data_IF_379993357749
#
_entry.id   IF_379993357749
#
_cell.length_a   1.000
_cell.length_b   1.000
_cell.length_c   1.000
_cell.angle_alpha   90.00
_cell.angle_beta   90.00
_cell.angle_gamma   90.00
#
_symmetry.space_group_name_H-M   'P 1'
#
loop_
_entity.id
_entity.type
_entity.pdbx_description
1 polymer ?
#
# COMPACT_ATOMS: atom_id res chain seq x y z
N UNK A 1 0.53 5.03 19.54
CA UNK A 1 0.28 3.65 19.63
C UNK A 1 0.85 2.78 18.32
N UNK A 2 1.41 1.50 18.74
CA UNK A 2 2.10 1.19 17.64
C UNK A 2 1.45 -0.36 16.88
N UNK A 3 0.81 0.03 15.89
CA UNK A 3 -0.41 -0.80 15.13
C UNK A 3 -0.14 -2.38 15.37
N UNK A 4 -0.34 -3.12 16.07
CA UNK A 4 0.20 -4.60 15.96
C UNK A 4 0.03 -5.25 14.86
N UNK A 5 -1.09 -4.98 13.90
CA UNK A 5 -1.43 -5.56 13.07
C UNK A 5 -0.38 -5.36 11.76
N UNK A 6 0.09 -3.97 11.70
CA UNK A 6 1.46 -3.25 10.90
C UNK A 6 2.50 -3.94 11.71
N UNK A 7 2.60 -3.60 12.17
CA UNK A 7 3.98 -4.77 13.02
C UNK A 7 3.94 -6.79 12.40
N UNK A 8 2.48 -6.93 12.81
CA UNK A 8 2.45 -8.59 12.26
C UNK A 8 2.93 -8.69 10.68
N UNK A 9 1.81 -7.68 9.95
CA UNK A 9 1.91 -7.50 8.29
C UNK A 9 3.09 -7.67 7.90
N UNK A 10 4.34 -6.45 8.68
CA UNK A 10 5.34 -6.06 7.88
C UNK A 10 6.39 -7.28 8.38
N UNK A 11 5.97 -8.36 9.34
CA UNK A 11 6.83 -9.25 9.92
C UNK A 11 6.95 -10.31 8.67
N UNK A 12 5.83 -10.91 8.61
CA UNK A 12 4.84 -11.33 7.91
C UNK A 12 5.39 -11.44 6.28
N UNK A 13 5.24 -10.07 5.69
CA UNK A 13 5.83 -10.01 4.58
C UNK A 13 7.40 -9.95 4.24
N UNK A 14 7.94 -9.56 4.92
CA UNK A 14 9.36 -9.55 5.34
C UNK A 14 9.87 -11.23 5.24
N UNK A 15 9.11 -11.86 6.19
CA UNK A 15 9.69 -13.34 6.26
C UNK A 15 9.54 -14.24 4.84
N UNK A 16 8.25 -13.97 4.53
CA UNK A 16 7.99 -14.44 3.01
C UNK A 16 8.70 -13.92 1.94
N UNK A 17 9.11 -12.69 2.00
CA UNK A 17 10.21 -12.23 1.00
C UNK A 17 11.22 -12.46 0.69
N UNK A 18 12.19 -12.52 2.19
CA UNK A 18 12.89 -13.56 2.12
C UNK A 18 13.18 -14.86 1.64
N UNK A 19 11.78 -15.60 2.20
CA UNK A 19 12.48 -17.01 1.92
C UNK A 19 12.23 -17.17 0.56
N UNK A 20 11.10 -16.75 0.15
CA UNK A 20 11.06 -16.59 -1.66
C UNK A 20 12.50 -16.24 -2.49
N UNK A 21 12.87 -15.13 -2.32
CA UNK A 21 14.22 -14.33 -2.47
C UNK A 21 15.35 -15.86 -2.38
N UNK A 22 15.13 -16.47 -1.35
CA UNK A 22 16.33 -17.70 -1.27
C UNK A 22 15.96 -18.58 -1.73
N UNK A 23 14.90 -18.79 -2.00
CA UNK A 23 14.24 -20.42 -2.51
C UNK A 23 14.43 -20.06 -4.01
N UNK A 24 14.03 -18.76 -4.77
CA UNK A 24 14.77 -18.74 -6.20
C UNK A 24 16.28 -18.80 -6.59
N UNK A 25 16.87 -18.75 -5.26
CA UNK A 25 18.44 -18.49 -5.60
C UNK A 25 18.46 -20.09 -5.58
N UNK A 26 18.64 -20.83 -4.56
CA UNK A 26 18.37 -22.01 -4.34
C UNK A 26 18.15 -22.91 -5.23
N UNK A 27 16.61 -22.97 -6.03
CA UNK A 27 16.41 -23.33 -6.77
C UNK A 27 17.41 -23.42 -8.14
N UNK A 28 17.92 -21.71 -8.36
CA UNK A 28 18.34 -21.42 -9.78
C UNK A 28 20.28 -22.73 -9.51
N UNK A 29 20.66 -22.78 -8.82
CA UNK A 29 21.83 -22.69 -8.61
C UNK A 29 22.03 -24.68 -8.14
N UNK A 30 20.89 -25.43 -7.01
CA UNK A 30 20.75 -26.48 -7.63
C UNK A 30 20.71 -26.69 -8.91
N UNK A 31 19.51 -26.72 -9.30
CA UNK A 31 19.21 -26.64 -10.59
C UNK A 31 21.04 -26.95 -11.84
N UNK A 32 21.27 -25.90 -11.70
CA UNK A 32 22.49 -25.67 -12.38
C UNK A 32 23.91 -27.23 -12.03
N UNK A 33 23.23 -27.03 -10.48
CA UNK A 33 24.91 -28.32 -9.70
C UNK A 33 24.37 -29.47 -10.12
N UNK A 34 22.99 -30.17 -10.23
CA UNK A 34 22.63 -31.30 -10.81
C UNK A 34 22.67 -31.30 -12.19
N UNK A 35 22.50 -30.61 -12.53
CA UNK A 35 22.53 -30.60 -14.25
C UNK A 35 24.12 -30.82 -15.40
N UNK A 36 25.17 -30.06 -14.74
CA UNK A 36 26.07 -30.32 -15.27
C UNK A 36 27.65 -30.90 -14.22
N UNK A 37 27.48 -31.18 -12.75
CA UNK A 37 28.06 -31.91 -12.10
C UNK A 37 27.07 -33.33 -11.15
N UNK A 38 26.26 -33.78 -11.59
CA UNK A 38 25.73 -35.24 -11.26
C UNK A 38 25.13 -36.04 -12.51
N UNK A 39 23.99 -35.15 -13.23
CA UNK A 39 23.68 -35.65 -14.45
C UNK A 39 24.91 -36.03 -15.66
N UNK A 40 24.56 -37.10 -16.10
CA UNK A 40 25.28 -36.98 -17.62
C UNK A 40 24.79 -36.30 -18.71
N UNK A 41 26.43 -35.96 -19.22
CA UNK A 41 25.93 -35.38 -20.51
C UNK A 41 26.12 -33.73 -20.23
N UNK A 42 25.94 -33.44 -19.14
CA UNK A 42 26.61 -31.82 -19.18
C UNK A 42 28.21 -30.87 -19.22
N UNK A 43 28.36 -30.62 -20.57
CA UNK A 43 29.62 -30.11 -20.48
C UNK A 43 29.64 -28.68 -20.46
N UNK A 44 30.14 -28.13 -19.15
CA UNK A 44 30.75 -26.95 -18.92
C UNK A 44 29.48 -25.36 -20.01
N UNK A 45 29.03 -25.55 -19.18
CA UNK A 45 28.40 -24.17 -19.32
C UNK A 45 28.83 -23.24 -18.43
N UNK A 46 29.41 -21.92 -19.05
CA UNK A 46 29.96 -20.82 -18.04
C UNK A 46 29.31 -20.23 -16.71
N UNK A 47 29.68 -20.72 -15.50
CA UNK A 47 28.91 -20.07 -14.40
C UNK A 47 28.69 -18.77 -13.82
N UNK A 48 29.57 -17.86 -14.68
CA UNK A 48 29.62 -16.44 -14.96
C UNK A 48 28.59 -16.05 -15.55
N UNK A 49 28.13 -16.72 -16.26
CA UNK A 49 26.99 -16.21 -17.33
C UNK A 49 25.81 -16.91 -17.03
N UNK A 50 25.83 -18.10 -16.35
CA UNK A 50 24.30 -18.38 -15.90
C UNK A 50 24.23 -17.99 -14.16
N UNK A 51 25.42 -17.84 -13.18
CA UNK A 51 24.91 -16.34 -12.26
C UNK A 51 24.34 -15.27 -12.62
N UNK A 52 24.47 -14.58 -14.21
CA UNK A 52 24.20 -13.35 -14.47
C UNK A 52 22.56 -13.63 -14.74
N UNK A 53 22.39 -14.62 -14.96
CA UNK A 53 20.52 -14.99 -15.37
C UNK A 53 20.07 -15.27 -14.18
N UNK A 54 20.80 -15.35 -12.97
CA UNK A 54 19.51 -15.82 -11.77
C UNK A 54 18.95 -14.03 -11.66
N UNK A 55 19.46 -12.62 -12.50
CA UNK A 55 18.53 -11.66 -11.77
C UNK A 55 17.57 -11.91 -12.01
N UNK A 56 17.41 -12.51 -13.55
CA UNK A 56 15.81 -12.75 -14.02
C UNK A 56 15.07 -13.73 -13.42
N UNK A 57 15.51 -14.60 -13.04
CA UNK A 57 15.13 -15.45 -12.17
C UNK A 57 14.38 -15.10 -10.91
N UNK A 58 15.24 -14.57 -10.46
CA UNK A 58 14.82 -13.48 -9.44
C UNK A 58 13.61 -12.89 -9.43
N UNK A 59 13.80 -11.86 -10.54
CA UNK A 59 12.82 -10.78 -10.93
C UNK A 59 11.87 -11.25 -11.62
N UNK A 60 11.53 -12.08 -12.34
CA UNK A 60 10.61 -12.92 -12.71
C UNK A 60 9.62 -13.49 -11.69
N UNK A 61 10.33 -14.30 -10.69
CA UNK A 61 9.68 -15.21 -9.59
C UNK A 61 9.06 -13.69 -8.51
N UNK A 62 10.16 -13.10 -8.42
CA UNK A 62 9.37 -11.97 -7.45
C UNK A 62 7.73 -11.07 -8.08
N UNK A 63 7.83 -10.50 -9.33
CA UNK A 63 7.08 -10.30 -10.34
C UNK A 63 5.60 -11.24 -10.00
N UNK A 64 6.04 -12.30 -10.30
CA UNK A 64 4.93 -13.22 -10.51
C UNK A 64 4.25 -13.82 -9.15
N UNK A 65 4.86 -13.62 -8.14
CA UNK A 65 4.50 -13.49 -6.56
C UNK A 65 3.84 -12.28 -5.85
N UNK A 66 4.13 -11.13 -6.77
CA UNK A 66 2.98 -10.29 -6.26
C UNK A 66 2.02 -10.02 -7.15
N UNK A 67 2.24 -10.28 -8.84
CA UNK A 67 1.08 -10.42 -10.04
C UNK A 67 0.23 -11.55 -9.20
N UNK A 68 0.20 -12.51 -8.57
CA UNK A 68 -0.83 -13.81 -8.02
C UNK A 68 -0.98 -13.25 -6.86
N UNK A 69 -1.16 -12.17 -6.41
CA UNK A 69 -0.93 -11.20 -4.60
C UNK A 69 -0.78 -12.34 -3.87
N UNK A 70 0.16 -13.41 -3.88
CA UNK A 70 0.64 -14.51 -2.58
C UNK A 70 1.26 -13.31 -1.44
N UNK A 71 1.31 -12.14 -1.46
CA UNK A 71 2.05 -11.15 -0.23
C UNK A 71 0.71 -10.37 -0.01
N UNK A 72 -0.89 -10.50 -0.83
CA UNK A 72 -1.89 -9.79 0.05
C UNK A 72 -1.74 -10.44 1.80
N UNK A 73 -2.27 -9.89 2.56
CA UNK A 73 -2.44 -10.56 4.03
C UNK A 73 -3.78 -10.79 3.99
N UNK A 74 -4.13 -11.78 3.29
CA UNK A 74 -5.50 -13.16 3.30
C UNK A 74 -5.66 -13.56 4.66
N UNK A 75 -6.37 -13.67 5.10
CA UNK A 75 -6.85 -13.68 6.71
C UNK A 75 -6.69 -15.33 7.22
N UNK A 76 -6.64 -16.03 6.31
CA UNK A 76 -6.40 -17.51 6.03
C UNK A 76 -6.27 -18.07 4.63
N UNK A 77 -5.22 -18.21 3.75
CA UNK A 77 -5.08 -18.90 2.41
C UNK A 77 -5.86 -20.47 3.10
N UNK A 78 -5.93 -20.85 2.35
CA UNK A 78 -6.34 -22.07 2.45
C UNK A 78 -5.10 -22.95 2.23
N UNK A 79 -4.40 -23.78 2.49
CA UNK A 79 -3.03 -24.54 2.19
C UNK A 79 -3.56 -25.33 0.45
N UNK A 80 -3.98 -25.65 0.48
CA UNK A 80 -4.05 -25.98 -1.53
C UNK A 80 -4.33 -24.86 -2.40
N UNK A 81 -4.97 -23.67 -1.92
CA UNK A 81 -5.27 -22.61 -2.77
C UNK A 81 -3.61 -21.71 -3.34
N UNK A 82 -2.75 -21.72 -1.82
CA UNK A 82 -1.51 -21.62 -1.90
C UNK A 82 -0.71 -22.15 -2.83
N UNK A 83 -0.56 -23.61 -2.76
CA UNK A 83 -0.08 -24.35 -3.43
C UNK A 83 -0.27 -24.36 -4.55
N UNK A 84 -1.37 -24.21 -5.22
CA UNK A 84 -1.97 -23.76 -6.59
C UNK A 84 -1.86 -22.93 -7.01
N UNK A 85 -1.15 -21.46 -6.46
CA UNK A 85 -0.88 -20.24 -6.94
C UNK A 85 0.75 -20.24 -7.08
N UNK A 86 1.62 -21.20 -6.16
CA UNK A 86 3.03 -21.38 -6.34
C UNK A 86 3.23 -22.17 -7.12
N UNK A 87 2.32 -23.03 -7.92
CA UNK A 87 2.77 -23.85 -8.91
C UNK A 87 2.51 -23.21 -10.25
N UNK A 88 1.19 -22.22 -10.68
CA UNK A 88 1.10 -21.31 -11.54
C UNK A 88 2.33 -20.21 -11.41
N UNK A 89 3.05 -20.02 -10.45
CA UNK A 89 4.30 -18.98 -10.77
C UNK A 89 5.21 -19.64 -11.20
N UNK A 90 5.52 -20.72 -11.03
CA UNK A 90 6.61 -21.80 -11.36
C UNK A 90 6.52 -21.72 -12.54
N UNK A 91 5.41 -21.90 -13.24
CA UNK A 91 5.03 -22.23 -14.84
C UNK A 91 5.07 -21.00 -15.55
N UNK A 92 4.63 -19.68 -14.73
CA UNK A 92 4.93 -18.69 -15.37
C UNK A 92 6.55 -17.97 -15.66
N UNK A 93 7.44 -18.20 -14.72
CA UNK A 93 9.06 -18.22 -14.70
C UNK A 93 9.37 -19.04 -15.55
N UNK A 94 8.53 -20.22 -15.59
CA UNK A 94 9.19 -21.32 -16.46
C UNK A 94 9.00 -20.73 -18.21
N UNK A 95 7.77 -19.83 -18.09
CA UNK A 95 7.59 -19.58 -19.67
C UNK A 95 8.20 -18.84 -19.76
N UNK A 96 8.48 -17.64 -19.27
CA UNK A 96 9.26 -16.31 -18.90
C UNK A 96 10.57 -16.81 -19.70
N UNK A 97 11.42 -17.87 -19.19
CA UNK A 97 12.50 -18.61 -19.54
C UNK A 97 12.43 -19.12 -21.18
N UNK A 98 11.54 -20.53 -21.25
CA UNK A 98 11.31 -20.61 -22.44
C UNK A 98 11.32 -19.29 -23.85
N UNK A 99 11.01 -18.00 -23.62
CA UNK A 99 10.33 -16.89 -24.51
C UNK A 99 11.80 -16.76 -24.44
N UNK A 100 12.22 -16.20 -23.28
CA UNK A 100 13.93 -15.97 -23.35
C UNK A 100 14.40 -16.45 -24.64
N UNK A 101 15.18 -17.82 -24.03
CA UNK A 101 15.94 -18.47 -24.63
C UNK A 101 15.40 -18.83 -26.23
N UNK A 102 14.36 -18.29 -26.77
CA UNK A 102 13.71 -18.81 -27.94
C UNK A 102 14.38 -17.18 -28.49
N UNK A 103 14.47 -16.08 -28.22
CA UNK A 103 15.09 -14.79 -28.83
C UNK A 103 15.98 -15.20 -28.63
N UNK A 104 17.06 -15.68 -27.79
CA UNK A 104 18.16 -15.79 -27.43
C UNK A 104 18.87 -16.71 -28.41
N UNK A 105 19.26 -16.44 -29.77
CA UNK A 105 19.61 -17.45 -30.58
C UNK A 105 20.93 -17.96 -30.24
N UNK A 106 22.01 -17.38 -29.76
CA UNK A 106 23.14 -17.67 -29.61
C UNK A 106 23.65 -18.09 -28.10
N UNK A 107 22.54 -18.24 -27.26
CA UNK A 107 22.81 -18.76 -25.85
C UNK A 107 22.07 -20.33 -25.84
N UNK A 108 23.00 -21.54 -26.28
CA UNK A 108 22.74 -22.83 -25.99
C UNK A 108 22.71 -23.58 -24.64
N UNK A 109 21.35 -22.86 -24.02
CA UNK A 109 21.33 -23.55 -22.71
C UNK A 109 20.52 -24.68 -22.52
N UNK A 110 20.95 -25.34 -21.39
CA UNK A 110 20.12 -26.65 -20.94
C UNK A 110 19.03 -26.62 -20.83
N UNK A 111 18.15 -27.19 -21.73
CA UNK A 111 16.45 -27.31 -21.64
C UNK A 111 16.34 -28.35 -20.49
N UNK A 112 17.26 -29.45 -20.06
CA UNK A 112 17.03 -30.23 -18.41
C UNK A 112 17.44 -29.34 -17.64
N UNK A 113 18.39 -28.07 -17.37
CA UNK A 113 18.63 -26.87 -16.62
C UNK A 113 17.16 -26.27 -16.40
N UNK A 114 16.74 -25.81 -17.24
CA UNK A 114 15.70 -25.36 -17.00
C UNK A 114 14.07 -26.19 -16.57
N UNK A 115 14.24 -27.74 -17.15
CA UNK A 115 12.88 -27.97 -16.17
C UNK A 115 13.83 -28.81 -15.00
N UNK A 116 14.60 -28.43 -14.67
CA UNK A 116 14.93 -28.54 -13.41
C UNK A 116 14.76 -27.86 -12.31
N UNK A 117 15.10 -26.42 -12.92
CA UNK A 117 14.89 -24.87 -12.14
C UNK A 117 13.52 -24.83 -12.48
N UNK A 118 12.31 -25.15 -13.17
CA UNK A 118 11.09 -25.16 -12.78
C UNK A 118 10.78 -25.88 -11.13
N UNK A 119 10.42 -27.12 -11.70
CA UNK A 119 10.76 -28.03 -10.63
C UNK A 119 10.74 -27.83 -9.34
N UNK A 120 12.59 -27.13 -9.07
CA UNK A 120 13.27 -26.69 -8.23
C UNK A 120 12.56 -25.86 -7.36
N UNK A 121 12.01 -24.93 -8.41
CA UNK A 121 11.60 -23.51 -8.03
C UNK A 121 10.28 -23.58 -7.00
N UNK A 122 9.34 -24.37 -7.88
CA UNK A 122 8.27 -25.07 -7.30
C UNK A 122 8.39 -25.73 -5.46
N UNK A 123 9.28 -26.78 -5.86
CA UNK A 123 9.31 -27.48 -4.64
C UNK A 123 9.76 -26.46 -3.16
N UNK A 124 11.05 -25.24 -3.02
CA UNK A 124 12.00 -24.99 -2.59
C UNK A 124 10.64 -23.49 -2.34
N UNK A 125 10.02 -23.23 -3.21
CA UNK A 125 8.67 -21.80 -2.62
C UNK A 125 8.08 -22.63 -1.97
N UNK A 126 7.38 -24.31 -2.01
CA UNK A 126 6.63 -24.83 -1.38
C UNK A 126 7.07 -24.90 0.61
N UNK A 127 8.43 -25.27 0.35
CA UNK A 127 9.19 -25.53 1.66
C UNK A 127 9.35 -24.36 2.63
N UNK A 128 9.71 -23.39 2.00
CA UNK A 128 9.83 -21.58 2.29
C UNK A 128 8.44 -21.38 3.35
N UNK A 129 7.23 -21.61 2.15
CA UNK A 129 5.85 -21.09 2.63
C UNK A 129 6.11 -22.09 3.68
N UNK A 130 5.94 -23.36 3.77
CA UNK A 130 5.87 -24.44 5.00
C UNK A 130 6.63 -23.77 6.64
N UNK A 131 7.89 -23.38 6.25
CA UNK A 131 8.82 -23.02 7.40
C UNK A 131 8.36 -21.53 7.92
N UNK A 132 7.69 -20.34 6.84
CA UNK A 132 7.13 -19.10 7.24
C UNK A 132 6.14 -19.64 8.29
N UNK A 133 5.17 -20.22 7.37
CA UNK A 133 3.72 -20.50 8.57
C UNK A 133 4.08 -21.29 9.86
N UNK A 134 4.92 -21.92 9.73
CA UNK A 134 5.65 -22.29 11.00
C UNK A 134 6.33 -21.64 12.04
N UNK A 135 6.93 -20.46 11.31
CA UNK A 135 7.53 -19.84 12.21
C UNK A 135 6.35 -18.78 12.82
N UNK A 136 5.40 -18.55 12.18
CA UNK A 136 3.96 -17.61 11.96
C UNK A 136 3.84 -17.82 13.31
N UNK A 137 3.50 -19.02 13.08
CA UNK A 137 2.10 -20.02 14.28
C UNK A 137 3.00 -19.91 15.44
N UNK A 138 4.26 -20.12 15.55
CA UNK A 138 4.86 -20.42 17.31
C UNK A 138 4.85 -18.97 17.43
N UNK A 139 4.88 -18.00 16.53
CA UNK A 139 4.88 -16.46 16.89
C UNK A 139 3.21 -15.95 17.69
N UNK A 140 2.71 -16.78 16.78
CA UNK A 140 0.87 -16.25 17.12
C UNK A 140 0.76 -16.83 18.42
N UNK A 141 1.63 -18.16 18.49
CA UNK A 141 1.25 -18.77 20.09
C UNK A 141 1.56 -18.58 21.27
N UNK A 142 2.68 -18.21 20.80
CA UNK A 142 3.56 -17.03 22.11
C UNK A 142 3.01 -15.92 22.24
N UNK A 143 1.57 -15.35 21.37
CA UNK A 143 1.13 -14.02 22.36
C UNK A 143 1.54 -12.86 21.59
N UNK A 144 3.11 -12.87 21.01
CA UNK A 144 3.56 -11.56 20.25
C UNK A 144 2.59 -11.11 19.18
N UNK A 145 1.68 -11.57 18.48
CA UNK A 145 1.27 -11.13 16.95
C UNK A 145 -0.27 -11.45 17.42
N UNK A 146 -1.02 -11.64 18.61
CA UNK A 146 -2.13 -11.93 19.01
C UNK A 146 -2.60 -10.65 18.67
N UNK A 147 -3.84 -10.18 18.10
CA UNK A 147 -4.68 -9.26 17.57
C UNK A 147 -5.96 -8.85 18.67
N UNK A 148 -5.95 -8.18 19.18
CA UNK A 148 -7.39 -7.44 19.93
C UNK A 148 -8.42 -7.42 19.32
N UNK A 149 -9.80 -8.07 19.86
CA UNK A 149 -10.70 -8.31 18.74
C UNK A 149 -11.40 -7.95 19.58
N UNK A 150 -12.36 -6.70 19.58
CA UNK A 150 -13.33 -6.30 20.05
C UNK A 150 -14.69 -6.96 19.03
N UNK A 151 -15.83 -7.57 19.93
CA UNK A 151 -16.57 -8.10 19.01
C UNK A 151 -17.64 -7.37 19.58
N UNK A 152 -18.81 -7.01 18.00
CA UNK A 152 -19.73 -5.62 18.04
C UNK A 152 -21.36 -6.44 17.29
N UNK A 153 -21.94 -6.49 18.71
CA UNK A 153 -23.43 -6.82 18.47
C UNK A 153 -23.23 -8.33 19.02
N UNK A 154 -24.38 -9.18 18.20
CA UNK A 154 -24.98 -10.83 18.71
C UNK A 154 -25.47 -11.40 18.01
N UNK A 155 -25.99 -12.25 18.06
CA UNK A 155 -26.62 -13.54 17.20
C UNK A 155 -25.62 -14.77 16.59
N UNK A 156 -26.33 -15.71 15.77
CA UNK A 156 -25.76 -16.79 15.70
C UNK A 156 -24.29 -16.68 15.02
N UNK A 157 -24.46 -15.92 13.97
CA UNK A 157 -23.10 -15.56 13.05
C UNK A 157 -21.86 -15.31 14.47
N UNK A 158 -21.82 -14.31 15.25
CA UNK A 158 -21.22 -14.13 16.57
C UNK A 158 -20.59 -15.19 17.12
N UNK A 159 -21.99 -15.82 17.95
CA UNK A 159 -21.81 -17.05 18.63
C UNK A 159 -21.18 -17.87 17.89
N UNK A 160 -20.74 -18.32 16.47
CA UNK A 160 -20.25 -19.47 15.71
C UNK A 160 -18.40 -18.87 15.64
N UNK A 161 -18.11 -17.36 15.44
CA UNK A 161 -16.90 -16.93 15.50
C UNK A 161 -16.18 -16.89 16.71
N UNK A 162 -17.10 -16.83 17.92
CA UNK A 162 -16.54 -16.59 19.35
C UNK A 162 -16.19 -18.31 19.37
N UNK A 163 -16.72 -19.31 19.11
CA UNK A 163 -16.80 -20.74 19.54
C UNK A 163 -15.63 -20.79 18.50
N UNK A 164 -15.59 -20.81 17.24
CA UNK A 164 -14.33 -21.12 16.67
C UNK A 164 -13.22 -20.49 16.94
N UNK A 165 -13.37 -19.32 17.65
CA UNK A 165 -12.13 -18.68 17.95
C UNK A 165 -11.30 -19.13 19.59
N UNK A 166 -12.30 -19.41 20.07
CA UNK A 166 -12.46 -20.44 21.19
C UNK A 166 -11.42 -22.02 21.10
N UNK A 167 -11.81 -22.74 20.18
CA UNK A 167 -11.68 -24.38 19.82
C UNK A 167 -9.88 -23.96 19.42
N UNK A 168 -9.51 -22.95 19.09
CA UNK A 168 -7.85 -22.08 18.53
C UNK A 168 -7.42 -22.11 19.43
N UNK A 169 -7.96 -21.44 20.66
CA UNK A 169 -7.01 -21.28 22.28
C UNK A 169 -5.92 -20.05 21.54
N UNK A 170 -4.70 -20.58 22.36
CA UNK A 170 -3.50 -19.88 21.91
C UNK A 170 -3.19 -19.84 20.40
N UNK A 171 -3.40 -20.93 19.89
CA UNK A 171 -3.38 -20.77 18.26
C UNK A 171 -4.05 -19.95 17.99
N UNK A 172 -5.01 -18.94 18.13
CA UNK A 172 -5.91 -18.34 17.36
C UNK A 172 -5.33 -16.61 17.50
N UNK A 173 -5.05 -16.23 16.59
CA UNK A 173 -4.76 -14.59 15.98
C UNK A 173 -5.41 -13.86 16.79
N UNK A 174 -7.11 -14.19 16.79
CA UNK A 174 -7.29 -13.43 17.63
C UNK A 174 -7.76 -13.37 19.00
N UNK A 175 -7.23 -12.38 19.65
CA UNK A 175 -7.45 -12.51 21.26
C UNK A 175 -8.87 -11.31 21.16
N UNK A 176 -9.91 -12.52 22.02
CA UNK A 176 -11.07 -11.28 22.08
C UNK A 176 -11.49 -10.66 23.06
N UNK A 177 -11.53 -9.29 23.55
CA UNK A 177 -10.91 -8.41 24.61
C UNK A 177 -12.38 -8.24 25.28
N UNK A 178 -13.87 -7.77 24.33
CA UNK A 178 -14.81 -8.22 24.93
C UNK A 178 -16.01 -8.16 23.87
N UNK A 179 -17.21 -7.87 24.37
CA UNK A 179 -18.72 -7.68 23.62
C UNK A 179 -19.01 -6.22 23.72
N UNK A 180 -18.98 -5.22 22.88
CA UNK A 180 -20.17 -4.11 22.56
C UNK A 180 -21.33 -4.06 21.75
N UNK A 181 -22.39 -3.73 22.67
CA UNK A 181 -23.86 -3.56 21.89
C UNK A 181 -24.48 -5.00 21.86
N UNK A 182 -24.12 -5.77 22.72
CA UNK A 182 -24.33 -7.13 23.14
C UNK A 182 -25.97 -7.73 23.43
N UNK A 183 -27.07 -7.92 22.97
CA UNK A 183 -28.01 -7.57 23.79
C UNK A 183 -28.15 -9.32 24.83
N UNK A 184 -27.22 -10.29 24.04
CA UNK A 184 -27.19 -11.85 25.00
C UNK A 184 -25.71 -11.25 25.27
N UNK A 185 -25.07 -11.81 25.92
CA UNK A 185 -23.81 -12.51 26.33
C UNK A 185 -23.19 -13.54 26.07
N UNK A 186 -22.54 -13.15 24.50
CA UNK A 186 -21.86 -14.37 24.67
C UNK A 186 -20.38 -15.18 24.78
N UNK A 187 -20.86 -16.32 25.20
CA UNK A 187 -19.64 -17.45 25.69
C UNK A 187 -18.73 -17.04 26.47
N UNK A 188 -19.79 -16.11 27.78
CA UNK A 188 -19.26 -15.26 28.84
C UNK A 188 -17.96 -14.32 28.45
N UNK A 189 -18.45 -13.42 27.69
CA UNK A 189 -17.39 -12.04 27.14
C UNK A 189 -17.80 -11.24 28.12
N UNK A 190 -16.59 -10.20 28.71
CA UNK A 190 -16.50 -9.07 28.98
C UNK A 190 -17.33 -7.87 28.24
N UNK A 191 -18.99 -7.63 28.89
CA UNK A 191 -19.89 -6.67 27.96
C UNK A 191 -18.78 -5.24 28.47
N UNK A 192 -18.32 -4.35 27.31
CA UNK A 192 -17.69 -2.99 27.20
C UNK A 192 -18.65 -2.34 27.34
N UNK A 193 -18.61 -1.03 28.53
CA UNK A 193 -19.12 0.07 28.55
C UNK A 193 -18.53 0.96 28.06
N UNK A 194 -18.97 1.39 26.77
CA UNK A 194 -18.50 2.91 26.58
C UNK A 194 -20.02 3.86 25.93
N UNK A 195 -19.56 4.79 25.73
CA UNK A 195 -20.77 5.57 24.87
C UNK A 195 -20.68 5.59 23.73
N UNK A 196 -19.48 5.46 22.84
CA UNK A 196 -19.12 5.08 21.23
C UNK A 196 -18.14 4.19 21.00
N UNK A 197 -18.63 3.72 19.82
CA UNK A 197 -17.46 2.57 19.70
C UNK A 197 -16.33 2.87 19.60
N UNK A 198 -15.83 4.42 19.19
CA UNK A 198 -14.62 5.20 18.89
C UNK A 198 -13.86 4.99 20.28
N UNK A 199 -14.82 5.18 21.45
CA UNK A 199 -13.84 5.12 22.42
C UNK A 199 -13.89 3.49 23.45
N UNK A 200 -14.72 2.44 23.16
CA UNK A 200 -14.34 1.36 23.29
C UNK A 200 -13.56 0.73 22.35
N UNK A 201 -12.73 1.40 21.44
CA UNK A 201 -12.11 0.99 20.34
C UNK A 201 -10.69 1.10 21.03
N UNK A 202 -10.67 2.48 21.33
CA UNK A 202 -9.75 3.40 21.64
C UNK A 202 -9.14 3.19 23.11
N UNK A 203 -10.05 3.25 24.14
CA UNK A 203 -9.76 2.51 25.77
C UNK A 203 -9.38 1.25 25.73
N UNK A 204 -9.47 0.42 25.46
CA UNK A 204 -9.36 -1.21 25.14
C UNK A 204 -8.04 -1.57 23.99
N UNK A 205 -7.86 -0.85 23.83
CA UNK A 205 -6.25 -0.54 22.71
C UNK A 205 -6.76 -2.04 21.32
N UNK A 206 -7.60 -2.27 20.65
CA UNK A 206 -8.39 -2.75 19.59
C UNK A 206 -7.63 -2.70 18.37
N UNK A 207 -7.45 -3.87 17.70
CA UNK A 207 -6.32 -3.88 16.39
C UNK A 207 -7.62 -4.00 15.54
N UNK A 208 -9.24 -4.86 16.08
CA UNK A 208 -10.11 -5.62 14.97
C UNK A 208 -10.74 -5.28 15.44
N UNK A 209 -12.32 -5.02 14.62
CA UNK A 209 -13.76 -4.80 15.32
C UNK A 209 -14.61 -6.05 13.73
N UNK A 210 -15.13 -7.32 14.63
CA UNK A 210 -15.98 -7.99 14.41
C UNK A 210 -17.42 -7.91 14.56
N UNK A 211 -18.17 -7.39 13.94
CA UNK A 211 -19.84 -6.92 14.03
C UNK A 211 -20.50 -7.60 13.18
N UNK A 212 -21.08 -8.19 13.85
CA UNK A 212 -22.60 -8.91 13.40
C UNK A 212 -23.99 -8.57 14.03
N UNK A 213 -25.15 -8.83 13.63
CA UNK A 213 -26.73 -8.47 14.43
C UNK A 213 -26.88 -9.42 13.37
N UNK A 214 -28.24 -9.84 14.10
CA UNK A 214 -29.57 -10.71 13.42
C UNK A 214 -29.89 -9.58 12.43
N UNK A 215 -30.55 -10.34 11.09
CA UNK A 215 -30.98 -9.89 9.66
C UNK A 215 -32.09 -8.52 9.99
N UNK A 216 -32.82 -9.10 10.66
CA UNK A 216 -33.70 -8.22 11.15
C UNK A 216 -33.85 -6.72 11.79
N UNK A 217 -32.36 -6.61 12.87
CA UNK A 217 -31.91 -5.42 13.30
C UNK A 217 -30.67 -4.90 12.49
N UNK A 218 -29.84 -5.95 11.60
CA UNK A 218 -28.89 -5.59 11.29
C UNK A 218 -28.45 -4.50 10.82
N UNK A 219 -29.28 -4.54 9.37
CA UNK A 219 -29.23 -2.88 8.67
C UNK A 219 -29.10 -1.28 9.14
N UNK A 220 -30.31 -1.56 9.96
CA UNK A 220 -30.29 -0.07 11.15
C UNK A 220 -29.07 -0.13 11.70
N UNK A 221 -29.20 -1.10 12.52
CA UNK A 221 -27.78 -0.72 13.78
C UNK A 221 -26.58 -1.34 12.19
N UNK A 222 -25.89 -1.32 11.67
CA UNK A 222 -25.16 -0.80 10.92
C UNK A 222 -25.14 0.33 10.12
N UNK A 223 -26.32 0.73 10.14
CA UNK A 223 -26.08 2.42 9.64
C UNK A 223 -26.30 3.32 10.35
N UNK A 224 -26.98 3.04 11.80
CA UNK A 224 -26.15 3.69 12.77
C UNK A 224 -24.59 3.64 12.98
N UNK A 225 -24.53 3.07 13.10
CA UNK A 225 -22.22 2.83 13.52
C UNK A 225 -21.81 2.98 12.33
N UNK A 226 -22.34 3.51 11.63
CA UNK A 226 -21.17 3.45 9.88
C UNK A 226 -20.20 4.82 10.18
N UNK A 227 -20.90 5.98 10.43
CA UNK A 227 -20.10 7.03 10.75
C UNK A 227 -19.16 7.00 11.83
N UNK A 228 -18.97 6.07 12.79
CA UNK A 228 -18.17 5.88 13.66
C UNK A 228 -17.02 5.27 13.53
N UNK A 229 -17.55 3.92 12.37
CA UNK A 229 -16.23 2.88 11.70
C UNK A 229 -15.33 3.44 10.53
N UNK A 230 -15.83 4.68 9.89
CA UNK A 230 -15.10 5.02 9.11
C UNK A 230 -13.48 5.58 9.68
N UNK A 231 -14.25 6.33 11.05
CA UNK A 231 -12.92 6.57 11.30
C UNK A 231 -12.00 5.58 12.68
N UNK A 232 -12.61 4.40 13.25
CA UNK A 232 -11.51 3.79 13.33
C UNK A 232 -10.64 3.55 12.87
N UNK A 233 -9.09 3.55 13.76
CA UNK A 233 -7.98 2.94 13.83
C UNK A 233 -8.06 1.31 13.71
N UNK A 234 -8.90 0.80 13.70
CA UNK A 234 -8.86 -0.68 13.85
C UNK A 234 -9.72 -1.44 12.41
N UNK A 235 -9.21 -2.93 12.19
CA UNK A 235 -10.43 -3.30 11.07
C UNK A 235 -11.21 -3.32 11.06
N UNK A 236 -12.21 -3.20 10.21
CA UNK A 236 -13.78 -3.49 10.89
C UNK A 236 -14.83 -4.66 9.93
N UNK A 237 -14.73 -5.72 10.09
CA UNK A 237 -15.37 -6.98 9.48
C UNK A 237 -16.53 -7.13 10.01
N UNK A 238 -17.69 -6.97 8.99
CA UNK A 238 -18.99 -7.78 9.30
C UNK A 238 -18.90 -8.82 8.70
N UNK A 239 -19.63 -9.50 9.66
CA UNK A 239 -20.14 -11.06 9.63
C UNK A 239 -21.84 -11.03 8.98
N UNK A 240 -22.20 -11.23 7.78
CA UNK A 240 -23.39 -10.95 7.43
C UNK A 240 -24.30 -12.03 7.38
N UNK A 241 -25.12 -11.51 7.65
CA UNK A 241 -26.14 -12.93 7.63
C UNK A 241 -26.94 -12.99 6.33
N UNK A 242 -26.47 -12.68 5.25
CA UNK A 242 -26.89 -12.70 4.29
C UNK A 242 -26.50 -13.27 3.33
N UNK A 243 -27.70 -14.06 1.71
CA UNK A 243 -27.64 -14.40 1.08
C UNK A 243 -26.41 -14.08 0.16
N UNK A 244 -25.33 -14.54 -0.58
CA UNK A 244 -24.05 -14.33 -1.18
C UNK A 244 -24.55 -13.34 -2.30
N UNK A 245 -25.65 -12.41 -2.45
CA UNK A 245 -25.72 -11.42 -3.72
C UNK A 245 -25.67 -9.84 -3.44
N UNK A 246 -24.90 -9.20 -2.54
CA UNK A 246 -24.94 -7.92 -2.47
C UNK A 246 -23.47 -7.20 -2.56
N UNK A 247 -22.44 -6.56 -3.66
CA UNK A 247 -22.24 -5.67 -4.29
C UNK A 247 -20.81 -4.53 -2.87
N UNK A 248 -20.00 -4.83 -3.80
CA UNK A 248 -18.97 -4.07 -3.46
C UNK A 248 -17.88 -4.16 -2.26
N UNK A 249 -18.04 -4.59 -1.15
CA UNK A 249 -17.08 -5.39 -0.10
C UNK A 249 -16.53 -6.08 -0.34
N UNK A 250 -15.05 -6.64 -0.02
CA UNK A 250 -14.15 -7.73 -0.14
C UNK A 250 -14.44 -8.60 0.62
N UNK A 251 -15.11 -10.01 0.01
CA UNK A 251 -15.28 -10.78 1.10
C UNK A 251 -13.76 -11.53 1.37
N UNK A 252 -13.82 -11.42 2.80
CA UNK A 252 -12.21 -12.46 3.10
C UNK A 252 -13.24 -13.31 3.74
N UNK A 253 -12.51 -14.35 4.08
CA UNK A 253 -12.83 -16.07 4.83
C UNK A 253 -12.20 -15.28 6.49
N UNK A 254 -13.13 -15.45 7.69
CA UNK A 254 -12.81 -15.76 8.29
C UNK A 254 -13.04 -17.12 9.46
N UNK A 255 -11.56 -18.04 9.70
CA UNK A 255 -12.28 -19.37 9.76
C UNK A 255 -12.89 -19.87 8.72
N UNK A 256 -13.19 -19.64 7.64
CA UNK A 256 -14.71 -20.82 6.61
C UNK A 256 -15.40 -20.03 6.80
N UNK A 257 -15.95 -18.82 7.50
CA UNK A 257 -16.60 -18.01 7.54
C UNK A 257 -17.09 -16.60 6.79
N UNK A 258 -17.43 -16.33 5.59
CA UNK A 258 -17.41 -15.10 4.92
C UNK A 258 -17.77 -13.77 5.66
N UNK A 259 -16.92 -13.52 5.79
CA UNK A 259 -16.89 -11.99 6.20
C UNK A 259 -16.73 -10.80 5.05
N UNK A 260 -17.61 -9.83 4.91
CA UNK A 260 -17.32 -8.50 4.33
C UNK A 260 -15.99 -7.36 5.05
N UNK A 261 -15.12 -6.89 4.62
CA UNK A 261 -14.35 -6.13 4.80
C UNK A 261 -14.76 -4.60 4.48
N UNK A 262 -15.56 -4.27 5.68
CA UNK A 262 -15.97 -2.65 4.94
C UNK A 262 -15.13 -1.52 5.09
N UNK A 263 -13.86 -1.62 5.65
CA UNK A 263 -12.80 -0.29 5.77
C UNK A 263 -11.90 -0.59 5.07
N UNK A 264 -11.25 -1.30 4.08
CA UNK A 264 -10.23 -1.91 3.49
C UNK A 264 -9.50 -0.72 2.62
N UNK A 265 -9.50 0.53 3.17
CA UNK A 265 -8.74 1.92 2.44
C UNK A 265 -7.39 1.93 2.37
N UNK A 266 -6.55 0.97 3.10
CA UNK A 266 -5.37 0.76 3.21
C UNK A 266 -4.75 -0.09 1.89
N UNK A 267 -3.85 0.31 1.29
CA UNK A 267 -2.63 -0.52 0.36
C UNK A 267 -2.41 -1.44 1.06
N UNK A 268 -2.23 -2.51 0.71
CA UNK A 268 -1.39 -3.94 1.32
C UNK A 268 -0.21 -3.97 1.28
N UNK A 269 1.06 -4.48 2.00
CA UNK A 269 2.35 -4.01 2.31
C UNK A 269 2.99 -4.07 0.97
N UNK A 270 2.32 -5.46 0.09
CA UNK A 270 2.76 -5.44 -1.53
C UNK A 270 2.57 -4.76 -2.11
N UNK A 271 1.29 -4.25 -2.27
CA UNK A 271 0.78 -3.13 -3.04
C UNK A 271 1.82 -1.62 -2.83
N UNK A 272 2.09 -1.32 -1.73
CA UNK A 272 2.90 -0.81 -0.64
C UNK A 272 4.31 -0.66 -1.15
N UNK A 273 5.61 -1.84 -1.40
CA UNK A 273 6.61 -2.06 -1.57
C UNK A 273 6.48 -1.89 -3.43
N UNK A 274 5.45 -2.74 -4.03
CA UNK A 274 5.74 -1.89 -5.49
C UNK A 274 5.26 -0.71 -5.90
N UNK A 275 4.66 -0.28 -4.92
CA UNK A 275 4.49 1.72 -5.25
C UNK A 275 5.90 2.09 -4.99
N UNK A 276 6.39 1.84 -3.92
CA UNK A 276 7.27 2.34 -3.43
C UNK A 276 8.82 2.45 -4.72
N UNK A 277 8.67 0.68 -4.67
CA UNK A 277 9.66 0.46 -5.87
C UNK A 277 9.53 1.63 -7.24
N UNK A 278 8.53 1.30 -7.73
CA UNK A 278 7.69 2.39 -9.06
C UNK A 278 8.17 4.01 -8.61
N UNK A 279 7.62 4.63 -7.37
CA UNK A 279 7.95 6.05 -6.82
C UNK A 279 9.60 6.02 -7.53
N UNK A 280 10.48 5.40 -6.39
CA UNK A 280 11.84 5.44 -6.56
C UNK A 280 12.42 5.57 -7.86
N UNK A 281 12.30 4.34 -8.29
CA UNK A 281 12.77 4.14 -9.78
C UNK A 281 12.36 5.21 -10.85
N UNK A 282 10.72 5.81 -11.13
CA UNK A 282 10.48 6.55 -11.66
C UNK A 282 11.25 8.14 -11.92
N UNK A 283 11.25 8.60 -9.91
CA UNK A 283 11.80 10.14 -9.98
C UNK A 283 13.85 10.01 -9.65
N UNK A 284 14.40 8.84 -9.39
CA UNK A 284 15.51 8.50 -9.74
C UNK A 284 15.73 8.87 -11.39
N UNK A 285 15.26 8.36 -12.32
CA UNK A 285 15.31 8.46 -13.54
C UNK A 285 14.87 10.16 -14.11
N UNK A 286 14.08 10.22 -13.61
CA UNK A 286 13.62 12.12 -13.61
C UNK A 286 14.85 12.51 -13.26
N UNK A 287 14.84 12.61 -11.89
CA UNK A 287 15.88 13.45 -11.59
C UNK A 287 17.28 13.68 -12.23
N UNK A 288 18.08 12.41 -12.60
CA UNK A 288 19.13 12.56 -13.54
C UNK A 288 18.69 12.95 -14.66
N UNK A 289 18.09 12.49 -15.99
CA UNK A 289 17.79 13.01 -16.99
C UNK A 289 17.21 14.99 -17.08
N UNK A 290 16.19 15.49 -15.88
CA UNK A 290 16.39 16.99 -15.34
C UNK A 290 17.52 17.66 -14.78
N UNK A 291 18.79 17.02 -14.55
CA UNK A 291 19.61 17.30 -13.53
C UNK A 291 20.36 18.58 -14.37
N UNK A 292 20.35 18.94 -15.55
CA UNK A 292 20.70 20.02 -16.18
C UNK A 292 19.80 21.12 -16.21
N UNK A 293 18.44 21.03 -16.28
CA UNK A 293 17.37 22.02 -16.04
C UNK A 293 17.63 22.43 -14.26
N UNK A 294 17.18 21.17 -13.56
CA UNK A 294 17.99 21.96 -12.03
C UNK A 294 18.68 22.72 -11.43
N UNK A 295 20.03 22.32 -12.53
CA UNK A 295 21.03 23.37 -12.42
C UNK A 295 20.94 24.83 -12.81
N UNK A 296 20.74 25.19 -14.17
CA UNK A 296 20.09 25.95 -14.56
C UNK A 296 18.90 26.97 -13.57
N UNK A 297 17.85 26.33 -12.96
CA UNK A 297 16.61 26.80 -11.97
C UNK A 297 17.47 27.46 -11.19
N UNK A 298 18.27 26.63 -10.18
CA UNK A 298 19.02 26.42 -9.09
C UNK A 298 20.05 28.25 -9.33
N UNK A 299 20.28 28.46 -10.22
CA UNK A 299 21.47 29.68 -10.34
C UNK A 299 20.43 30.51 -10.79
N UNK A 300 19.54 30.90 -11.48
CA UNK A 300 18.78 32.10 -11.98
C UNK A 300 17.73 32.04 -10.68
N UNK A 301 17.33 31.49 -10.04
CA UNK A 301 16.80 31.72 -8.49
C UNK A 301 17.70 31.94 -7.80
N UNK A 302 18.90 31.64 -7.98
CA UNK A 302 19.65 32.04 -7.05
C UNK A 302 20.46 34.03 -7.42
N UNK A 303 20.40 33.84 -8.76
CA UNK A 303 20.51 35.63 -9.05
C UNK A 303 19.61 36.41 -9.17
N UNK A 304 17.85 36.20 -9.36
CA UNK A 304 16.65 36.62 -9.50
C UNK A 304 16.57 37.36 -7.63
N UNK A 305 17.16 36.29 -6.56
CA UNK A 305 16.62 37.40 -5.53
C UNK A 305 17.70 36.11 -4.55
N UNK A 306 17.72 37.57 -3.60
CA UNK A 306 18.52 36.59 -2.54
C UNK A 306 18.31 36.01 -1.40
N UNK A 307 18.88 34.79 -0.87
CA UNK A 307 18.39 33.61 -0.26
C UNK A 307 18.66 32.78 -0.80
N UNK A 308 18.05 31.36 0.17
CA UNK A 308 17.96 29.90 -0.47
C UNK A 308 17.49 29.82 -1.56
N UNK A 309 17.94 28.77 -2.17
CA UNK A 309 17.13 28.55 -3.72
C UNK A 309 16.18 27.83 -3.73
N UNK A 310 15.99 27.10 -2.37
CA UNK A 310 14.43 26.02 -2.11
C UNK A 310 13.63 26.56 -1.18
N UNK A 311 12.69 26.56 -1.16
CA UNK A 311 11.65 26.69 0.00
C UNK A 311 11.37 25.31 0.29
N UNK A 312 10.77 25.60 1.68
CA UNK A 312 10.02 24.67 2.60
C UNK A 312 9.29 24.74 2.90
N UNK A 313 7.90 24.28 2.54
CA UNK A 313 6.56 24.47 3.23
C UNK A 313 6.53 23.14 4.27
N UNK A 314 5.38 23.37 5.06
CA UNK A 314 4.72 22.16 5.84
C UNK A 314 3.59 22.07 5.20
N UNK A 315 3.76 20.34 5.21
CA UNK A 315 1.99 19.55 4.29
C UNK A 315 2.33 18.49 4.98
N UNK A 316 1.40 18.02 4.63
CA UNK A 316 0.43 16.97 5.87
C UNK A 316 0.58 15.60 4.68
N UNK A 317 0.84 14.42 5.05
CA UNK A 317 1.52 13.03 4.46
C UNK A 317 0.75 12.26 4.92
N UNK A 318 0.88 10.64 4.59
CA UNK A 318 0.47 9.62 5.17
C UNK A 318 0.12 9.59 6.65
N UNK A 319 -0.81 9.32 7.52
CA UNK A 319 -1.22 8.98 8.87
C UNK A 319 -1.09 10.50 9.53
N UNK A 320 -1.27 11.43 8.93
CA UNK A 320 -1.26 12.87 9.73
C UNK A 320 -0.08 13.16 10.00
N UNK A 321 1.37 12.93 8.97
CA UNK A 321 2.20 13.46 9.49
C UNK A 321 2.81 14.55 8.69
N UNK A 322 3.17 15.38 9.16
CA UNK A 322 3.86 16.84 8.89
C UNK A 322 5.03 16.39 8.31
N UNK A 323 5.47 16.95 7.06
CA UNK A 323 6.69 17.10 6.25
C UNK A 323 7.28 18.12 5.50
N UNK A 324 8.04 18.20 5.50
CA UNK A 324 9.20 19.99 4.84
C UNK A 324 8.67 19.66 3.23
N UNK A 325 7.78 20.20 2.29
CA UNK A 325 7.81 19.89 1.07
C UNK A 325 8.65 20.56 0.31
N UNK A 326 9.56 20.36 -0.46
CA UNK A 326 10.61 21.13 -0.99
C UNK A 326 9.57 21.65 -2.88
N UNK A 327 10.24 23.11 -2.79
CA UNK A 327 10.12 24.11 -4.02
C UNK A 327 11.00 24.99 -4.51
N UNK A 328 10.94 24.82 -5.54
CA UNK A 328 12.25 26.22 -6.21
C UNK A 328 11.81 27.67 -5.47
N UNK A 329 12.40 28.76 -4.69
CA UNK A 329 11.97 29.39 -4.46
C UNK A 329 11.42 30.72 -5.86
N UNK A 330 9.80 31.15 -5.28
CA UNK A 330 9.06 32.05 -6.73
C UNK A 330 8.78 33.24 -6.16
N UNK A 331 9.12 33.39 -4.37
CA UNK A 331 8.63 34.67 -3.85
C UNK A 331 10.30 35.20 -3.17
N UNK A 332 9.80 36.50 -2.84
CA UNK A 332 11.03 37.27 -2.07
C UNK A 332 10.81 36.58 -1.01
N UNK A 333 11.94 36.92 0.20
CA UNK A 333 11.84 36.67 1.77
C UNK A 333 11.71 38.09 2.55
N UNK A 334 12.28 38.83 1.80
CA UNK A 334 12.57 40.70 2.56
C UNK A 334 10.94 40.88 2.73
N UNK A 335 9.55 40.08 1.73
CA UNK A 335 8.14 41.11 2.55
C UNK A 335 7.48 40.28 3.44
N UNK A 336 6.81 40.72 4.39
CA UNK A 336 6.30 40.42 5.03
C UNK A 336 4.84 39.53 4.76
N UNK A 337 4.41 38.07 4.90
CA UNK A 337 3.22 37.68 4.66
C UNK A 337 2.29 38.68 5.16
N UNK A 338 1.24 39.34 4.44
CA UNK A 338 0.23 40.28 4.36
C UNK A 338 -1.49 39.60 5.40
N UNK A 339 -1.82 38.43 5.06
CA UNK A 339 -2.50 37.92 5.09
C UNK A 339 -2.16 36.34 5.66
N UNK A 340 -2.60 36.05 6.95
CA UNK A 340 -2.62 34.20 7.20
C UNK A 340 -2.21 33.22 6.13
N UNK A 341 -3.04 32.22 6.64
CA UNK A 341 -3.18 30.96 5.60
C UNK A 341 -3.79 31.22 5.02
N UNK A 342 -4.02 32.11 4.01
CA UNK A 342 -5.03 32.03 3.04
C UNK A 342 -4.05 31.45 1.42
N UNK A 343 -4.63 31.50 0.30
CA UNK A 343 -4.15 31.01 -1.07
C UNK A 343 -3.32 32.06 -1.53
N UNK A 344 -2.76 31.91 -2.05
CA UNK A 344 -1.54 32.44 -2.94
C UNK A 344 -2.46 33.20 -3.64
N UNK A 345 -2.96 34.61 -4.14
CA UNK A 345 -3.34 35.47 -5.22
C UNK A 345 -2.43 35.77 -6.30
N UNK A 346 -3.56 35.69 -7.23
CA UNK A 346 -2.50 35.53 -8.63
C UNK A 346 -1.16 37.30 -8.74
N UNK A 347 -1.23 37.69 -8.57
CA UNK A 347 -0.87 39.17 -8.21
C UNK A 347 -0.32 39.26 -7.38
N UNK A 348 0.16 38.75 -6.36
CA UNK A 348 0.78 38.85 -5.23
C UNK A 348 2.65 39.36 -5.25
N UNK A 349 2.54 40.45 -4.91
CA UNK A 349 3.62 41.29 -5.04
C UNK A 349 5.20 40.53 -4.61
N UNK A 350 4.97 39.74 -3.54
CA UNK A 350 5.90 38.84 -3.50
C UNK A 350 6.85 37.90 -4.57
N UNK A 351 5.86 37.35 -6.01
CA UNK A 351 6.24 37.14 -7.05
C UNK A 351 7.36 37.82 -8.05
N UNK A 352 8.72 36.96 -7.74
CA UNK A 352 9.13 37.28 -8.73
C UNK A 352 8.67 36.98 -9.64
N UNK A 353 9.47 38.03 -11.09
CA UNK A 353 9.16 37.60 -12.93
C UNK A 353 9.78 36.13 -13.07
N UNK A 354 10.76 35.48 -12.71
CA UNK A 354 11.04 34.36 -12.59
C UNK A 354 10.28 33.19 -12.13
N UNK A 355 9.68 33.55 -10.85
CA UNK A 355 9.00 33.07 -10.08
C UNK A 355 7.45 32.74 -11.17
N UNK A 356 6.77 33.63 -11.53
CA UNK A 356 5.52 33.97 -12.10
C UNK A 356 6.07 32.69 -13.42
N UNK A 357 6.81 33.38 -14.21
CA UNK A 357 6.73 31.63 -14.90
C UNK A 357 7.01 30.03 -14.50
N UNK A 358 7.74 29.85 -13.29
CA UNK A 358 8.36 28.95 -12.88
C UNK A 358 6.61 28.35 -12.04
N UNK A 359 5.75 29.22 -11.58
CA UNK A 359 4.53 28.63 -11.37
C UNK A 359 3.73 28.36 -12.36
N UNK A 360 3.80 28.88 -13.44
CA UNK A 360 2.69 28.94 -14.68
C UNK A 360 3.29 27.46 -15.44
N UNK A 361 4.53 27.25 -14.93
CA UNK A 361 4.80 26.00 -15.80
C UNK A 361 5.20 24.50 -14.61
N UNK A 362 4.63 24.85 -13.33
CA UNK A 362 4.78 24.27 -12.56
C UNK A 362 6.62 23.65 -12.34
N UNK A 363 7.16 24.49 -12.67
CA UNK A 363 8.36 23.72 -12.59
C UNK A 363 9.03 24.15 -11.15
N UNK A 364 8.51 25.21 -10.32
CA UNK A 364 9.02 25.16 -8.68
C UNK A 364 8.43 24.19 -8.17
N UNK A 365 7.93 23.21 -8.73
CA UNK A 365 7.36 21.70 -7.87
C UNK A 365 8.73 20.78 -8.41
N UNK A 366 9.43 21.01 -9.25
CA UNK A 366 10.48 19.37 -9.43
C UNK A 366 11.11 19.33 -7.98
N UNK A 367 11.83 20.22 -7.61
CA UNK A 367 12.28 19.39 -5.81
C UNK A 367 11.60 18.28 -5.11
N UNK A 368 9.94 18.81 -5.25
CA UNK A 368 9.46 17.46 -4.60
C UNK A 368 9.49 15.91 -4.77
N UNK A 369 10.72 16.22 -6.36
CA UNK A 369 10.84 14.58 -6.69
C UNK A 369 12.15 14.00 -5.50
N UNK A 370 12.72 14.97 -4.41
CA UNK A 370 13.80 14.59 -3.61
C UNK A 370 12.42 14.55 -2.51
N UNK A 371 11.60 14.65 -2.47
CA UNK A 371 10.82 14.34 -1.16
C UNK A 371 10.32 13.01 -1.70
N UNK A 372 9.76 12.57 -2.54
CA UNK A 372 9.44 11.08 -3.07
C UNK A 372 10.34 10.32 -2.90
N UNK A 373 11.53 10.46 -3.33
CA UNK A 373 13.12 9.35 -3.02
C UNK A 373 13.20 9.51 -1.85
N UNK A 374 13.02 10.62 -0.86
CA UNK A 374 13.53 10.95 0.66
C UNK A 374 12.23 10.30 1.45
N UNK A 375 11.02 9.27 0.89
CA UNK A 375 10.40 9.04 1.16
C UNK A 375 9.13 9.65 1.79
N UNK A 376 9.19 11.25 2.19
CA UNK A 376 7.65 12.00 2.82
C UNK A 376 6.83 12.05 1.77
N UNK A 377 7.33 12.11 0.22
CA UNK A 377 6.26 11.58 -0.56
C UNK A 377 6.20 10.54 -1.70
N UNK A 378 4.85 10.34 -2.48
CA UNK A 378 4.91 9.64 -3.50
C UNK A 378 4.48 10.44 -4.80
N UNK A 379 5.48 9.93 -6.16
CA UNK A 379 4.79 9.89 -7.39
C UNK A 379 3.16 10.50 -7.64
N UNK A 380 2.39 9.94 -7.42
CA UNK A 380 1.27 9.62 -7.42
C UNK A 380 0.43 9.43 -6.10
N UNK A 381 -0.58 10.62 -5.69
CA UNK A 381 -1.50 10.20 -4.63
C UNK A 381 -2.23 11.49 -4.79
N UNK A 382 -3.19 11.47 -3.18
CA UNK A 382 -3.62 12.87 -3.07
C UNK A 382 -2.49 14.16 -2.66
N UNK A 383 -2.78 15.25 -3.32
CA UNK A 383 -2.42 16.35 -2.89
C UNK A 383 -2.10 17.02 -1.76
N UNK A 384 -0.92 16.89 -1.45
CA UNK A 384 -0.56 17.51 0.14
C UNK A 384 -1.10 18.80 0.69
N UNK A 385 -2.03 19.05 1.78
CA UNK A 385 -2.58 20.27 2.04
C UNK A 385 -1.68 20.96 3.35
N UNK A 386 -2.08 22.02 3.74
CA UNK A 386 -1.35 22.74 5.02
C UNK A 386 -1.61 22.12 6.05
N UNK A 387 -1.40 22.19 7.65
CA UNK A 387 -1.67 21.57 8.41
C UNK A 387 -3.48 22.41 9.06
N UNK A 388 -3.30 23.72 8.79
CA UNK A 388 -3.87 24.56 9.28
C UNK A 388 -5.65 24.36 8.37
N UNK A 389 -5.31 23.91 6.99
CA UNK A 389 -6.27 23.56 6.24
C UNK A 389 -6.64 21.95 6.72
N UNK A 390 -5.80 21.19 6.50
CA UNK A 390 -6.46 19.76 7.01
C UNK A 390 -6.93 19.86 7.92
N UNK A 391 -7.15 20.67 9.63
CA UNK A 391 -7.70 20.66 10.88
C UNK A 391 -9.47 21.42 10.22
N UNK A 392 -9.22 22.32 9.66
CA UNK A 392 -10.46 22.53 8.78
C UNK A 392 -11.47 21.84 8.37
N UNK A 393 -10.89 21.30 6.59
CA UNK A 393 -11.68 20.12 6.69
C UNK A 393 -12.00 18.94 7.12
N UNK A 394 -11.30 18.59 8.73
CA UNK A 394 -11.30 17.22 9.13
C UNK A 394 -12.83 17.31 9.99
N UNK A 395 -12.73 18.75 10.18
CA UNK A 395 -14.17 19.20 10.69
C UNK A 395 -15.31 19.33 10.19
N UNK A 396 -15.43 19.41 8.98
CA UNK A 396 -16.05 19.64 7.80
C UNK A 396 -16.62 18.82 6.85
N UNK A 397 -16.19 17.76 6.49
CA UNK A 397 -16.09 17.07 5.83
C UNK A 397 -15.50 15.42 5.93
N UNK A 398 -16.84 14.58 6.45
CA UNK A 398 -17.09 13.40 6.90
C UNK A 398 -16.02 12.49 6.26
N UNK A 399 -15.20 12.04 6.80
CA UNK A 399 -14.17 11.20 6.15
C UNK A 399 -13.01 11.87 5.25
N UNK A 400 -12.67 12.87 5.77
CA UNK A 400 -11.32 13.58 4.68
C UNK A 400 -10.35 12.81 5.32
N UNK A 401 -9.68 12.56 6.32
CA UNK A 401 -8.69 11.71 6.77
C UNK A 401 -8.62 10.08 6.29
N UNK A 402 -9.67 9.65 5.53
CA UNK A 402 -9.17 8.40 4.65
C UNK A 402 -8.70 9.06 3.31
N UNK A 403 -7.56 10.06 2.81
CA UNK A 403 -7.18 10.57 2.31
C UNK A 403 -5.72 10.24 2.15
N UNK A 404 -5.06 10.50 3.67
CA UNK A 404 -4.06 10.43 4.38
C UNK A 404 -3.39 8.91 4.75
N UNK A 405 -4.58 7.79 4.26
CA UNK A 405 -4.02 6.70 4.44
C UNK A 405 -2.81 6.18 3.45
N UNK A 406 -2.43 6.89 2.28
CA UNK A 406 -1.65 6.93 1.53
C UNK A 406 -0.56 8.13 1.68
N UNK A 407 0.68 8.28 0.95
CA UNK A 407 1.40 9.38 1.06
C UNK A 407 1.15 10.28 0.17
N UNK A 408 1.06 11.58 0.41
CA UNK A 408 0.79 12.45 -0.51
C UNK A 408 1.47 12.10 -1.96
N UNK A 409 0.87 13.03 -3.06
CA UNK A 409 1.62 12.99 -4.22
C UNK A 409 1.99 14.11 -4.92
N UNK A 410 2.85 14.48 -6.15
CA UNK A 410 2.97 15.06 -6.96
C UNK A 410 1.96 15.75 -7.65
N UNK A 411 1.48 14.38 -8.38
CA UNK A 411 0.07 14.50 -8.66
C UNK A 411 -1.03 13.37 -8.21
N UNK A 412 -1.59 13.48 -9.06
CA UNK A 412 -3.27 12.73 -8.46
C UNK A 412 -4.04 12.40 -9.33
N UNK A 413 -5.09 11.47 -9.03
CA UNK A 413 -6.17 11.37 -9.70
C UNK A 413 -7.33 12.89 -10.00
N UNK A 414 -7.49 13.53 -8.84
CA UNK A 414 -8.20 14.35 -8.65
C UNK A 414 -7.24 15.55 -9.33
N UNK A 415 -6.26 15.85 -9.44
CA UNK A 415 -5.20 16.83 -9.90
C UNK A 415 -5.83 16.77 -11.40
N UNK A 416 -5.45 15.64 -12.13
CA UNK A 416 -5.07 15.30 -13.99
C UNK A 416 -7.05 15.35 -14.36
N UNK A 417 -8.13 15.60 -13.13
CA UNK A 417 -9.43 15.73 -13.55
C UNK A 417 -10.13 17.07 -13.07
N UNK A 418 -8.60 18.36 -12.92
CA UNK A 418 -9.04 19.78 -13.15
C UNK A 418 -9.43 19.87 -11.67
N UNK A 419 -9.30 19.28 -10.24
CA UNK A 419 -9.87 19.43 -8.99
C UNK A 419 -8.36 19.97 -8.86
N UNK A 420 -7.83 21.08 -9.05
CA UNK A 420 -6.79 22.01 -8.35
C UNK A 420 -7.77 23.16 -7.90
N UNK A 421 -6.90 24.38 -7.05
CA UNK A 421 -6.88 25.72 -6.73
C UNK A 421 -8.22 25.31 -5.81
N UNK A 422 -9.00 27.04 -6.18
CA UNK A 422 -10.36 26.65 -5.82
C UNK A 422 -11.27 25.89 -6.27
N UNK A 423 -11.23 24.45 -6.26
CA UNK A 423 -12.75 23.25 -6.69
C UNK A 423 -12.58 23.20 -5.17
N UNK A 424 -14.40 22.18 -5.36
CA UNK A 424 -15.07 21.55 -4.11
C UNK A 424 -13.82 20.97 -3.42
N UNK A 425 -13.66 21.06 -2.27
CA UNK A 425 -12.96 20.16 -1.74
C UNK A 425 -13.50 18.51 -1.42
N UNK A 426 -14.74 18.64 -0.89
CA UNK A 426 -15.24 16.75 -0.94
C UNK A 426 -15.33 16.31 -2.99
N UNK A 427 -15.16 17.15 -3.51
CA UNK A 427 -14.87 16.52 -5.19
C UNK A 427 -13.62 15.60 -4.92
N UNK A 428 -12.81 16.76 -4.59
CA UNK A 428 -11.18 16.25 -5.04
C UNK A 428 -11.21 15.24 -3.66
N UNK A 429 -11.94 15.02 -2.61
CA UNK A 429 -11.56 14.12 -1.49
C UNK A 429 -12.16 12.58 -2.13
N UNK A 430 -13.68 12.86 -2.81
CA UNK A 430 -14.34 11.55 -3.37
C UNK A 430 -13.09 11.21 -4.50
N UNK A 431 -12.38 11.76 -5.46
CA UNK A 431 -11.42 11.64 -6.21
C UNK A 431 -10.05 10.24 -5.80
N UNK A 432 -9.55 11.53 -4.60
CA UNK A 432 -8.56 10.94 -3.73
C UNK A 432 -8.76 9.42 -3.11
N UNK A 433 -10.21 9.30 -2.61
CA UNK A 433 -10.25 7.84 -2.17
C UNK A 433 -10.74 6.95 -3.51
N UNK A 434 -11.21 7.63 -4.41
CA UNK A 434 -11.46 6.63 -5.55
C UNK A 434 -9.82 6.05 -6.43
N UNK A 435 -9.05 6.87 -6.01
CA UNK A 435 -7.81 6.62 -6.26
C UNK A 435 -6.51 5.10 -5.68
N UNK A 436 -7.42 5.92 -3.87
CA UNK A 436 -6.79 4.87 -3.18
C UNK A 436 -7.11 3.16 -2.91
N UNK A 437 -8.47 3.33 -3.38
CA UNK A 437 -9.41 1.93 -3.61
C UNK A 437 -9.32 1.24 -4.62
N UNK A 438 -8.82 1.38 -6.26
CA UNK A 438 -8.61 1.54 -7.06
C UNK A 438 -7.29 1.18 -7.49
N UNK A 439 -5.87 1.19 -6.93
CA UNK A 439 -4.77 1.45 -6.48
C UNK A 439 -4.02 0.46 -7.92
N UNK A 440 -3.17 0.79 -8.70
CA UNK A 440 -2.40 0.01 -9.47
C UNK A 440 -1.65 0.84 -9.89
N UNK A 441 -0.60 -0.66 -10.58
CA UNK A 441 0.88 0.24 -11.27
C UNK A 441 0.42 1.17 -12.81
N UNK A 442 -0.67 0.27 -12.73
CA UNK A 442 -1.14 0.96 -14.16
C UNK A 442 -1.86 2.02 -14.22
N UNK A 443 -2.67 2.40 -12.70
CA UNK A 443 -3.36 3.25 -12.91
C UNK A 443 -2.08 4.68 -12.56
N UNK A 444 -0.93 4.69 -11.96
CA UNK A 444 -0.19 5.35 -11.54
C UNK A 444 0.22 5.72 -12.85
N UNK A 445 0.50 4.82 -13.76
CA UNK A 445 1.40 5.08 -14.97
C UNK A 445 0.41 6.08 -16.05
N UNK A 446 -1.34 5.45 -16.00
CA UNK A 446 -1.70 6.61 -16.20
C UNK A 446 -1.95 8.08 -16.32
N UNK A 447 -1.97 8.31 -14.68
CA UNK A 447 -2.26 9.55 -14.61
C UNK A 447 -1.00 10.06 -14.62
N UNK A 448 0.31 9.80 -14.80
CA UNK A 448 1.49 10.22 -15.28
C UNK A 448 1.35 10.82 -16.61
N UNK A 449 0.81 9.51 -17.37
CA UNK A 449 0.57 10.08 -18.77
C UNK A 449 -0.51 11.62 -19.15
N UNK A 450 -1.40 11.46 -18.10
CA UNK A 450 -2.40 12.37 -18.23
C UNK A 450 -1.68 13.66 -18.06
N UNK A 451 -0.78 13.21 -16.73
CA UNK A 451 -0.24 14.64 -15.88
C UNK A 451 0.28 15.50 -17.15
N UNK A 452 1.30 14.84 -18.28
CA UNK A 452 1.95 15.49 -19.09
C UNK A 452 1.31 15.73 -20.14
N UNK A 453 0.45 15.21 -20.90
CA UNK A 453 -0.83 15.82 -21.90
C UNK A 453 -1.80 16.74 -21.28
N UNK A 454 -2.02 16.86 -19.73
CA UNK A 454 -2.82 17.52 -19.21
C UNK A 454 -2.59 19.16 -18.56
N UNK A 455 -1.37 18.34 -18.37
CA UNK A 455 -0.31 19.86 -17.63
C UNK A 455 0.39 20.92 -18.31
N UNK A 456 0.02 21.22 -19.48
CA UNK A 456 0.24 21.97 -20.75
C UNK A 456 -0.87 22.46 -20.87
N UNK A 457 -2.07 22.14 -20.63
CA UNK A 457 -3.03 22.49 -21.44
C UNK A 457 -3.92 23.33 -20.15
N UNK A 458 -3.90 23.11 -19.15
CA UNK A 458 -4.69 23.16 -17.87
C UNK A 458 -4.86 24.87 -18.03
N UNK A 459 -5.79 25.32 -18.26
CA UNK A 459 -6.07 27.15 -17.85
C UNK A 459 -6.24 27.22 -16.01
N UNK A 460 -6.37 26.08 -15.23
CA UNK A 460 -6.30 26.69 -14.09
C UNK A 460 -5.06 25.94 -12.88
N UNK A 461 -3.76 26.20 -13.65
CA UNK A 461 -2.73 26.18 -12.90
C UNK A 461 -2.12 27.37 -12.28
N UNK A 462 -2.21 27.85 -10.95
CA UNK A 462 -2.37 28.60 -10.34
C UNK A 462 -1.64 28.24 -8.56
#
# INVERSE_FOLDING_TARGET
MRNRENSFEKFQFRLRLASDFLATLIAWFSSYYLRFYILPGGKGYPLPLFAGLSILAVFSTMFFLFYHKLYEAGIVSRWGVEVSSLLRVALDVFLVFVVFYYFRFNVKVSRVALALFGAALFLFLVIGRRLCNAIIGRKVRSGEFQQRTLVVGYGAKIREFCASTAEKGDASRFRIVGQYLGKEQVGGLRQIQAGTLEEAVKENDIDIVVMGFPPEEGMEKIRATKQGIELLNAKVFLLPDIPRSHAGATITNFYSIPALQVNSSELSLGKRFVKRTFDIFSCSIAVILLSPVYLILAMLVKITSRGPVFFRQDRVTRNGKVFKMLKFRSMRIDMPEQNGPHWTEEDDPRITKLGKFLRKTSLDELPQFFNVIGGSMSLIGPRPERPELVEQFKQTIPGYDLRHRVKAGISGWAQVNGLRGNTSIEKRVAYDLYYIRHWSVFFDFRIVILTFLKGFINKNAY
#
